data_IF_172136611511
#
_entry.id   IF_172136611511
#
_cell.length_a   1.000
_cell.length_b   1.000
_cell.length_c   1.000
_cell.angle_alpha   90.00
_cell.angle_beta   90.00
_cell.angle_gamma   90.00
#
_symmetry.space_group_name_H-M   'P 1'
#
loop_
_entity.id
_entity.type
_entity.pdbx_description
1 polymer ?
#
# COMPACT_ATOMS: atom_id res chain seq x y z
N UNK A 1 -21.05 18.99 -34.74
CA UNK A 1 -20.40 17.96 -33.82
C UNK A 1 -21.25 17.31 -33.38
N UNK A 2 -20.97 15.83 -32.91
CA UNK A 2 -22.27 14.79 -33.15
C UNK A 2 -21.93 14.55 -31.65
N UNK A 3 -23.36 14.33 -30.90
CA UNK A 3 -23.72 14.58 -29.69
C UNK A 3 -23.40 13.13 -28.79
N UNK A 4 -23.43 11.86 -30.20
CA UNK A 4 -23.13 10.65 -29.88
C UNK A 4 -21.84 10.30 -29.72
N UNK A 5 -21.31 11.28 -30.03
CA UNK A 5 -19.39 10.88 -30.44
C UNK A 5 -18.63 11.22 -28.60
N UNK A 6 -19.78 12.32 -28.27
CA UNK A 6 -19.69 12.66 -26.87
C UNK A 6 -19.79 11.52 -25.90
N UNK A 7 -21.37 11.11 -26.08
CA UNK A 7 -21.62 9.91 -25.31
C UNK A 7 -21.13 8.40 -25.41
N UNK A 8 -19.93 8.67 -26.25
CA UNK A 8 -19.64 7.16 -26.08
C UNK A 8 -18.79 7.43 -25.82
N UNK A 9 -17.86 8.44 -25.21
CA UNK A 9 -16.62 8.75 -24.81
C UNK A 9 -16.25 9.06 -23.36
N UNK A 10 -18.02 9.66 -22.71
CA UNK A 10 -18.24 9.40 -21.51
C UNK A 10 -17.94 7.86 -20.90
N UNK A 11 -18.96 7.16 -21.80
CA UNK A 11 -19.38 5.94 -21.40
C UNK A 11 -18.13 4.91 -21.34
N UNK A 12 -16.85 5.28 -22.23
CA UNK A 12 -15.94 4.90 -22.13
C UNK A 12 -14.80 5.06 -20.81
N UNK A 13 -15.49 5.93 -20.36
CA UNK A 13 -14.91 6.94 -18.78
C UNK A 13 -14.79 5.90 -18.12
N UNK A 14 -16.47 5.67 -17.83
CA UNK A 14 -17.36 4.83 -16.96
C UNK A 14 -17.12 3.38 -16.93
N UNK A 15 -16.44 3.00 -17.54
CA UNK A 15 -15.94 1.06 -17.51
C UNK A 15 -14.71 1.07 -17.00
N UNK A 16 -14.21 2.21 -16.53
CA UNK A 16 -13.01 1.99 -16.02
C UNK A 16 -12.81 0.81 -14.79
N UNK A 17 -12.25 -0.06 -14.52
CA UNK A 17 -11.41 -1.24 -13.09
C UNK A 17 -11.01 -0.14 -12.47
N UNK A 18 -11.33 -0.47 -11.23
CA UNK A 18 -10.72 0.47 -9.43
C UNK A 18 -9.54 -0.66 -9.15
N UNK A 19 -8.97 -2.01 -9.65
CA UNK A 19 -8.17 -2.69 -9.44
C UNK A 19 -6.69 -2.14 -9.89
N UNK A 20 -5.65 -2.21 -9.16
CA UNK A 20 -4.37 -1.52 -9.40
C UNK A 20 -3.61 -3.36 -9.69
N UNK A 21 -2.58 -3.38 -10.59
CA UNK A 21 -1.66 -4.29 -11.11
C UNK A 21 -0.67 -3.84 -11.36
N UNK A 22 0.48 -4.41 -10.83
CA UNK A 22 1.39 -4.23 -11.22
C UNK A 22 2.46 -4.79 -11.53
N UNK A 23 3.55 -4.83 -12.64
CA UNK A 23 3.55 -6.18 -13.42
C UNK A 23 2.13 -7.01 -13.44
N UNK A 24 1.21 -7.09 -13.95
CA UNK A 24 0.20 -7.63 -13.93
C UNK A 24 -1.29 -6.85 -14.98
N UNK A 25 -1.68 -7.44 -15.78
CA UNK A 25 -2.78 -7.14 -16.45
C UNK A 25 -4.33 -7.11 -15.86
N UNK A 26 -4.09 -8.66 -15.07
CA UNK A 26 -5.19 -9.33 -14.50
C UNK A 26 -5.28 -9.65 -13.07
N UNK A 27 -5.04 -8.23 -12.50
CA UNK A 27 -4.80 -8.37 -10.91
C UNK A 27 -5.84 -9.16 -10.22
N UNK A 28 -5.61 -9.70 -9.06
CA UNK A 28 -6.49 -11.23 -8.47
C UNK A 28 -6.80 -10.15 -7.36
N UNK A 29 -6.51 -8.31 -7.00
CA UNK A 29 -7.29 -8.34 -5.82
C UNK A 29 -6.95 -6.88 -6.06
N UNK A 30 -7.36 -6.50 -5.59
CA UNK A 30 -7.65 -4.36 -5.65
C UNK A 30 -6.67 -4.11 -5.89
N UNK A 31 -5.38 -4.64 -5.11
CA UNK A 31 -3.67 -4.24 -5.64
C UNK A 31 -3.01 -5.65 -5.61
N UNK A 32 -2.51 -5.69 -6.81
CA UNK A 32 -1.66 -6.92 -6.89
C UNK A 32 -0.42 -5.94 -7.32
N UNK A 33 0.96 -6.47 -6.91
CA UNK A 33 2.21 -6.16 -7.23
C UNK A 33 2.75 -7.61 -7.63
N UNK A 34 3.03 -8.25 -8.92
CA UNK A 34 3.88 -9.52 -9.06
C UNK A 34 5.16 -8.91 -9.12
N UNK A 35 6.26 -10.00 -8.46
CA UNK A 35 7.40 -10.13 -9.02
C UNK A 35 7.89 -9.95 -10.58
N UNK A 36 9.04 -9.56 -11.05
CA UNK A 36 9.43 -9.87 -12.21
C UNK A 36 9.48 -11.24 -13.04
N UNK A 37 9.83 -11.73 -12.02
CA UNK A 37 9.61 -13.37 -12.28
C UNK A 37 9.93 -14.19 -10.95
N UNK A 38 8.75 -15.08 -10.82
CA UNK A 38 8.92 -15.69 -9.66
C UNK A 38 9.79 -16.84 -8.96
N UNK A 39 10.49 -17.57 -10.36
CA UNK A 39 11.61 -18.59 -9.71
C UNK A 39 12.84 -17.72 -10.05
N UNK A 40 12.98 -16.74 -10.56
CA UNK A 40 14.32 -16.06 -10.24
C UNK A 40 13.93 -14.57 -10.23
N UNK A 41 13.59 -14.06 -9.13
CA UNK A 41 13.43 -12.44 -8.60
C UNK A 41 14.92 -11.73 -8.71
N UNK A 42 14.10 -10.66 -9.53
CA UNK A 42 14.96 -9.49 -8.87
C UNK A 42 15.49 -9.26 -7.83
N UNK A 43 16.56 -7.99 -7.37
CA UNK A 43 16.64 -8.05 -6.23
C UNK A 43 15.90 -6.61 -5.91
N UNK A 44 14.96 -6.26 -6.65
CA UNK A 44 13.61 -4.93 -6.68
C UNK A 44 12.66 -5.30 -6.76
N UNK A 45 12.40 -6.40 -6.83
CA UNK A 45 11.23 -7.48 -6.68
C UNK A 45 10.71 -7.17 -4.97
N UNK A 46 10.15 -6.30 -4.39
CA UNK A 46 9.23 -6.21 -3.35
C UNK A 46 8.51 -4.82 -3.11
N UNK A 47 8.30 -4.58 -2.22
CA UNK A 47 7.25 -3.47 -1.60
C UNK A 47 8.31 -2.66 -0.50
N UNK A 48 8.81 -1.45 -0.87
CA UNK A 48 8.92 -0.36 0.04
C UNK A 48 7.51 0.23 0.22
N UNK A 49 7.36 -0.02 1.74
CA UNK A 49 6.90 0.69 2.60
C UNK A 49 6.84 2.13 3.28
N UNK A 50 6.41 3.24 3.94
CA UNK A 50 7.49 4.32 4.46
C UNK A 50 8.20 3.85 5.68
N UNK A 51 8.93 4.62 5.38
CA UNK A 51 10.47 4.32 6.52
C UNK A 51 10.48 5.50 7.23
N UNK A 52 10.09 5.16 8.61
CA UNK A 52 10.08 6.16 9.67
C UNK A 52 11.19 6.01 10.87
N UNK A 53 12.29 7.00 10.94
CA UNK A 53 13.27 7.18 11.87
C UNK A 53 12.81 7.07 13.32
N UNK A 54 11.49 7.55 13.67
CA UNK A 54 11.05 7.76 15.29
C UNK A 54 9.44 7.91 14.94
N UNK A 55 8.35 6.96 16.01
CA UNK A 55 7.15 7.05 16.03
C UNK A 55 6.24 8.38 15.49
N UNK A 56 5.45 8.73 15.23
CA UNK A 56 4.69 10.47 15.20
C UNK A 56 4.63 10.59 16.28
N UNK A 57 5.00 12.10 17.12
CA UNK A 57 4.83 12.61 17.96
C UNK A 57 2.97 12.43 18.21
N UNK A 58 2.03 12.51 17.13
CA UNK A 58 0.58 12.66 17.82
C UNK A 58 0.29 11.53 17.10
N UNK A 59 -0.07 10.65 17.78
CA UNK A 59 -0.54 9.02 17.53
C UNK A 59 -2.22 9.24 16.67
N UNK A 60 -1.62 8.03 15.60
CA UNK A 60 -2.86 8.29 14.34
C UNK A 60 -3.82 8.17 15.18
N UNK A 61 -5.00 7.68 14.11
CA UNK A 61 -6.35 7.60 14.96
C UNK A 61 -7.21 6.43 13.99
N UNK A 62 -8.42 5.79 14.26
CA UNK A 62 -8.97 4.85 13.70
C UNK A 62 -8.59 4.86 12.68
N UNK A 63 -9.02 6.33 11.73
CA UNK A 63 -8.87 5.79 10.65
C UNK A 63 -7.52 5.07 9.82
N UNK A 64 -6.52 4.94 10.77
CA UNK A 64 -5.68 4.79 10.11
C UNK A 64 -5.12 2.96 10.71
N UNK A 65 -5.96 2.40 11.31
CA UNK A 65 -6.07 1.31 11.89
C UNK A 65 -5.25 0.27 10.77
N UNK A 66 -4.17 -0.27 11.11
CA UNK A 66 -3.48 -1.32 10.26
C UNK A 66 -2.68 -1.12 9.34
N UNK A 67 -2.20 0.66 9.60
CA UNK A 67 -1.11 1.18 8.62
C UNK A 67 0.26 0.90 9.08
N UNK A 68 0.74 0.45 7.89
CA UNK A 68 2.23 -0.10 7.89
C UNK A 68 3.09 1.50 7.80
N UNK A 69 4.18 0.82 8.64
CA UNK A 69 5.39 1.20 8.34
C UNK A 69 6.90 0.34 8.83
N UNK A 70 8.04 0.93 8.35
CA UNK A 70 9.06 0.45 8.71
C UNK A 70 10.14 1.28 9.89
N UNK A 71 10.10 1.14 10.84
CA UNK A 71 10.95 1.91 11.75
C UNK A 71 12.61 1.49 11.54
N UNK A 72 13.28 2.48 11.17
CA UNK A 72 14.81 2.58 10.70
C UNK A 72 15.66 2.94 11.81
N UNK A 73 14.95 2.89 12.94
CA UNK A 73 16.06 3.43 14.03
C UNK A 73 15.23 2.93 15.51
N UNK A 74 15.87 1.83 16.27
CA UNK A 74 15.12 1.60 17.48
C UNK A 74 15.10 2.75 18.41
N UNK A 75 13.57 2.42 19.16
CA UNK A 75 12.93 3.46 20.13
C UNK A 75 13.19 3.12 21.36
N UNK A 76 13.66 2.75 22.35
CA UNK A 76 12.86 2.91 23.23
C UNK A 76 13.22 1.15 23.54
N UNK A 77 11.95 0.40 23.40
CA UNK A 77 11.93 -1.02 23.73
C UNK A 77 11.94 -1.72 22.44
N UNK A 78 11.86 -0.82 21.65
CA UNK A 78 10.93 -0.98 19.97
C UNK A 78 12.57 -0.75 18.97
N UNK A 79 12.53 -2.68 18.73
CA UNK A 79 13.93 -2.86 17.84
C UNK A 79 13.26 -1.98 16.41
N UNK A 80 14.17 -1.50 15.35
CA UNK A 80 13.70 -1.82 14.03
C UNK A 80 12.96 -3.06 13.47
N UNK A 81 12.18 -2.30 12.81
CA UNK A 81 11.55 -3.44 11.78
C UNK A 81 10.14 -2.91 11.20
N UNK A 82 9.68 -3.69 11.03
CA UNK A 82 7.96 -3.47 10.61
C UNK A 82 7.17 -3.42 11.84
N UNK A 83 5.85 -2.21 11.77
CA UNK A 83 5.22 -2.01 12.88
C UNK A 83 3.75 -1.84 11.97
N UNK A 84 2.63 -1.90 12.58
CA UNK A 84 1.69 -1.37 12.66
C UNK A 84 0.98 -0.79 13.57
N UNK A 85 -0.18 0.50 13.08
CA UNK A 85 -0.68 1.01 14.34
C UNK A 85 -2.35 0.15 14.71
N UNK A 86 -2.07 0.07 15.88
CA UNK A 86 -3.68 -0.52 16.33
C UNK A 86 -4.25 0.40 17.33
N UNK A 87 -4.87 0.89 16.65
CA UNK A 87 -5.96 2.36 17.80
C UNK A 87 -7.15 1.35 18.95
N UNK A 88 -7.18 -0.04 18.75
CA UNK A 88 -7.86 -0.37 20.04
C UNK A 88 -6.78 -0.29 21.32
N UNK A 89 -5.76 -0.63 21.27
CA UNK A 89 -4.45 -0.62 22.03
C UNK A 89 -3.58 0.87 21.82
N UNK A 90 -3.85 1.53 21.17
CA UNK A 90 -3.51 2.93 20.99
C UNK A 90 -1.65 2.72 21.09
N UNK A 91 -1.35 2.02 20.40
CA UNK A 91 -0.05 1.52 20.15
C UNK A 91 0.55 1.14 19.08
N UNK A 92 1.68 1.35 18.59
CA UNK A 92 1.97 0.52 17.27
C UNK A 92 2.96 -0.92 17.68
N UNK A 93 2.64 -1.76 16.41
CA UNK A 93 2.54 -3.40 17.28
C UNK A 93 3.75 -3.77 16.77
N UNK A 94 4.83 -4.22 16.68
CA UNK A 94 6.03 -4.83 15.67
C UNK A 94 5.40 -6.17 15.03
N UNK A 95 5.63 -6.41 14.32
CA UNK A 95 5.43 -7.77 12.79
C UNK A 95 6.66 -7.94 13.01
N UNK A 96 6.84 -9.48 13.89
CA UNK A 96 8.23 -10.21 13.86
C UNK A 96 7.60 -11.48 12.98
#
# INVERSE_FOLDING_TARGET
MNRSILLILLFCFSLGYAQVGINTVTPNAQLEIKSSNEATPSNTDGILIPKIDAFPVTNPTASQQGMLVYLTTASGSNPSGFYYWDNNSTTWIGIN
#
